data_IF_848866615746
#
_entry.id   IF_848866615746
#
_cell.length_a   1.000
_cell.length_b   1.000
_cell.length_c   1.000
_cell.angle_alpha   90.00
_cell.angle_beta   90.00
_cell.angle_gamma   90.00
#
_symmetry.space_group_name_H-M   'P 1'
#
loop_
_entity.id
_entity.type
_entity.pdbx_description
1 polymer ?
#
# COMPACT_ATOMS: atom_id res chain seq x y z
N UNK A 1 7.02 -17.79 15.74
CA UNK A 1 5.65 -16.83 15.80
C UNK A 1 5.38 -16.56 14.28
N UNK A 2 4.27 -16.36 14.10
CA UNK A 2 4.12 -15.96 13.12
C UNK A 2 3.27 -14.00 13.14
N UNK A 3 4.03 -13.38 11.68
CA UNK A 3 3.95 -12.26 12.11
C UNK A 3 2.53 -11.70 11.03
N UNK A 4 1.63 -11.61 11.97
CA UNK A 4 0.44 -10.81 11.11
C UNK A 4 -0.12 -9.50 12.03
N UNK A 5 0.53 -9.15 12.59
CA UNK A 5 0.72 -7.38 13.48
C UNK A 5 1.43 -6.65 13.05
N UNK A 6 1.18 -5.59 12.43
CA UNK A 6 1.74 -4.55 11.97
C UNK A 6 1.40 -3.36 12.92
N UNK A 7 2.81 -2.33 13.22
CA UNK A 7 2.63 -1.18 13.89
C UNK A 7 3.13 -1.37 15.42
N UNK A 8 3.02 -0.09 16.18
CA UNK A 8 3.60 -0.28 17.62
C UNK A 8 2.39 0.34 18.40
N UNK A 9 1.76 1.51 17.95
CA UNK A 9 0.56 1.71 19.32
C UNK A 9 -0.82 1.31 18.17
N UNK A 10 -0.59 2.22 16.72
CA UNK A 10 -1.45 1.98 15.76
C UNK A 10 -0.91 0.54 15.02
N UNK A 11 -1.94 -0.22 15.68
CA UNK A 11 -1.54 -2.14 15.24
C UNK A 11 -2.47 -2.32 14.36
N UNK A 12 -2.48 -3.63 13.27
CA UNK A 12 -3.30 -3.83 12.41
C UNK A 12 -3.02 -5.29 12.65
N UNK A 13 -3.71 -5.87 12.79
CA UNK A 13 -3.80 -7.96 13.24
C UNK A 13 -4.80 -8.50 11.51
N UNK A 14 -3.99 -8.80 10.82
CA UNK A 14 -4.41 -9.34 9.39
C UNK A 14 -5.05 -10.58 9.48
N UNK A 15 -6.65 -10.99 9.21
CA UNK A 15 -6.70 -12.89 9.08
C UNK A 15 -7.25 -12.67 7.59
N UNK A 16 -7.31 -14.58 7.87
CA UNK A 16 -8.34 -14.62 6.32
C UNK A 16 -7.81 -15.02 5.43
N UNK A 17 -8.18 -16.15 4.30
CA UNK A 17 -7.67 -16.14 3.19
C UNK A 17 -8.11 -16.11 2.07
N UNK A 18 -8.24 -16.13 0.87
CA UNK A 18 -8.25 -15.89 -0.14
C UNK A 18 -9.56 -16.13 -0.74
N UNK A 19 -9.74 -17.86 0.15
CA UNK A 19 -10.79 -18.68 -0.63
C UNK A 19 -11.64 -19.13 0.42
N UNK A 20 -11.55 -18.34 1.80
CA UNK A 20 -11.99 -18.82 2.89
C UNK A 20 -13.07 -18.12 3.23
N UNK A 21 -14.04 -17.66 4.15
CA UNK A 21 -15.40 -17.58 4.08
C UNK A 21 -15.10 -16.18 4.10
N UNK A 22 -13.86 -15.43 4.81
CA UNK A 22 -14.15 -13.87 4.98
C UNK A 22 -12.62 -13.21 4.98
N UNK A 23 -12.13 -12.29 5.04
CA UNK A 23 -11.02 -11.77 5.57
C UNK A 23 -11.32 -10.63 6.36
N UNK A 24 -10.33 -9.97 7.17
CA UNK A 24 -10.88 -8.94 8.47
C UNK A 24 -9.33 -8.53 8.72
N UNK A 25 -9.52 -7.35 9.61
CA UNK A 25 -8.25 -7.09 10.37
C UNK A 25 -9.10 -6.47 11.50
N UNK A 26 -7.68 -6.69 12.30
CA UNK A 26 -8.45 -5.69 13.65
C UNK A 26 -7.09 -4.87 14.18
N UNK A 27 -7.84 -3.31 13.99
CA UNK A 27 -7.53 -2.36 14.31
C UNK A 27 -7.35 -1.99 16.01
N UNK A 28 -6.52 -1.77 16.63
CA UNK A 28 -6.25 -1.65 17.89
C UNK A 28 -5.41 -0.15 18.06
N UNK A 29 -5.14 0.80 19.32
CA UNK A 29 -4.60 2.00 19.11
C UNK A 29 -5.73 3.01 18.61
N UNK A 30 -6.33 2.60 17.39
CA UNK A 30 -7.53 4.34 17.24
C UNK A 30 -7.49 4.89 18.45
N UNK A 31 -7.42 6.07 18.56
CA UNK A 31 -8.35 7.24 19.64
C UNK A 31 -9.59 7.36 19.66
N UNK A 32 -10.29 7.16 20.56
CA UNK A 32 -11.28 7.63 20.90
C UNK A 32 -11.95 9.06 20.04
N UNK A 33 -13.53 9.15 20.13
CA UNK A 33 -14.21 10.39 19.18
C UNK A 33 -13.60 10.51 17.66
N UNK A 34 -13.15 9.51 17.21
CA UNK A 34 -12.93 9.82 15.90
C UNK A 34 -14.32 9.21 15.07
N UNK A 35 -14.65 10.23 14.50
CA UNK A 35 -16.26 9.73 13.65
C UNK A 35 -15.83 8.88 12.79
N UNK A 36 -16.30 7.84 12.97
CA UNK A 36 -16.49 6.21 11.83
C UNK A 36 -17.30 5.92 11.34
N UNK A 37 -17.49 5.54 10.25
CA UNK A 37 -18.47 4.76 9.37
C UNK A 37 -17.83 3.65 8.82
N UNK A 38 -18.73 2.78 8.30
CA UNK A 38 -18.78 1.87 6.44
C UNK A 38 -18.19 2.81 6.16
N UNK A 39 -19.16 4.05 5.77
CA UNK A 39 -18.98 5.13 4.64
C UNK A 39 -17.93 5.80 4.43
N UNK A 40 -17.19 6.14 5.87
CA UNK A 40 -16.03 6.37 5.46
C UNK A 40 -14.47 5.22 4.67
N UNK A 41 -14.56 4.39 5.20
CA UNK A 41 -13.69 2.89 4.58
C UNK A 41 -13.99 2.93 3.45
N UNK A 42 -15.39 2.69 2.98
CA UNK A 42 -15.28 1.99 1.38
C UNK A 42 -15.28 2.50 0.41
N UNK A 43 -14.91 3.86 -0.02
CA UNK A 43 -14.37 4.70 -1.05
C UNK A 43 -13.06 4.29 -0.96
N UNK A 44 -12.18 3.46 -0.14
CA UNK A 44 -10.55 3.34 -0.04
C UNK A 44 -10.83 2.14 -0.81
N UNK A 45 -11.57 1.22 -0.34
CA UNK A 45 -12.17 -0.38 -0.54
C UNK A 45 -12.49 -0.43 -2.31
N UNK A 46 -12.75 0.49 -2.75
CA UNK A 46 -13.52 0.72 -4.30
C UNK A 46 -12.58 0.66 -4.52
N UNK A 47 -11.64 1.49 -4.44
CA UNK A 47 -10.64 2.04 -5.20
C UNK A 47 -9.47 0.50 -5.91
N UNK A 48 -9.70 -0.12 -4.65
CA UNK A 48 -8.82 -1.77 -4.24
C UNK A 48 -9.35 -2.29 -4.78
N UNK A 49 -10.42 -2.48 -5.11
CA UNK A 49 -11.54 -4.01 -4.81
C UNK A 49 -11.35 -4.57 -6.51
N UNK A 50 -11.31 -5.74 -6.67
CA UNK A 50 -11.21 -6.44 -7.93
C UNK A 50 -12.03 -5.96 -9.15
N UNK A 51 -12.01 -5.90 -10.46
CA UNK A 51 -13.21 -5.57 -11.65
C UNK A 51 -13.36 -4.41 -11.54
N UNK A 52 -12.59 -3.37 -11.45
CA UNK A 52 -12.87 -2.04 -11.14
C UNK A 52 -12.78 -1.59 -13.11
N UNK A 53 -12.24 -2.00 -13.46
CA UNK A 53 -11.87 -1.57 -15.25
C UNK A 53 -11.57 -2.85 -15.98
N UNK A 54 -11.82 -2.86 -17.21
CA UNK A 54 -11.27 -4.35 -18.51
C UNK A 54 -9.85 -4.32 -18.06
N UNK A 55 -9.21 -3.52 -17.37
CA UNK A 55 -8.00 -3.54 -17.15
C UNK A 55 -7.35 -4.20 -15.78
N UNK A 56 -8.27 -4.64 -14.76
CA UNK A 56 -8.09 -5.64 -13.93
C UNK A 56 -8.34 -6.76 -14.06
N UNK A 57 -8.86 -8.01 -12.99
CA UNK A 57 -9.29 -9.20 -12.69
C UNK A 57 -10.56 -9.60 -13.07
N UNK A 58 -10.87 -10.38 -14.11
CA UNK A 58 -12.02 -10.30 -13.74
C UNK A 58 -13.48 -10.99 -12.48
N UNK A 59 -12.51 -11.06 -11.31
CA UNK A 59 -13.22 -11.77 -10.47
C UNK A 59 -13.93 -10.64 -9.76
N UNK A 60 -15.22 -10.61 -9.73
CA UNK A 60 -16.01 -9.58 -8.93
C UNK A 60 -16.53 -9.45 -7.11
N UNK A 61 -15.80 -8.72 -6.60
CA UNK A 61 -15.96 -8.55 -5.17
C UNK A 61 -16.40 -7.39 -4.40
N UNK A 62 -17.75 -7.09 -3.80
CA UNK A 62 -17.85 -5.45 -3.54
C UNK A 62 -16.54 -5.19 -2.54
N UNK A 63 -16.14 -6.33 -2.10
CA UNK A 63 -15.08 -5.67 -0.78
C UNK A 63 -15.81 -4.54 0.48
N UNK A 64 -17.31 -5.17 0.53
CA UNK A 64 -18.42 -4.38 1.63
C UNK A 64 -17.48 -4.71 2.98
N UNK A 65 -17.10 -3.59 3.52
CA UNK A 65 -16.68 -3.64 5.02
C UNK A 65 -17.85 -3.84 5.83
N UNK A 66 -17.75 -4.58 6.90
CA UNK A 66 -18.07 -4.29 8.15
C UNK A 66 -17.49 -3.77 9.20
N UNK A 67 -18.00 -2.92 10.51
CA UNK A 67 -17.32 -3.18 11.54
C UNK A 67 -18.17 -3.19 12.50
N UNK A 68 -17.51 -4.39 13.37
CA UNK A 68 -18.07 -5.44 14.40
C UNK A 68 -17.91 -4.86 15.64
N UNK A 69 -16.57 -3.91 16.15
CA UNK A 69 -16.70 -3.39 17.11
C UNK A 69 -15.90 -1.67 17.26
N UNK A 70 -15.53 -1.42 18.50
CA UNK A 70 -14.81 -0.42 18.77
C UNK A 70 -15.43 0.90 18.47
N UNK A 71 -16.88 0.94 17.86
CA UNK A 71 -17.54 2.31 17.36
C UNK A 71 -18.65 2.42 18.11
N UNK A 72 -19.58 3.69 18.41
CA UNK A 72 -21.21 3.64 18.96
C UNK A 72 -21.42 4.87 18.45
N UNK A 73 -22.54 4.96 18.37
CA UNK A 73 -23.23 6.25 18.30
C UNK A 73 -23.41 7.25 19.52
N UNK A 74 -22.70 8.08 19.23
CA UNK A 74 -22.58 9.21 20.28
C UNK A 74 -23.87 10.16 20.48
N UNK A 75 -24.61 10.64 20.86
CA UNK A 75 -25.90 10.89 20.98
C UNK A 75 -25.52 12.69 21.60
N UNK A 76 -23.99 12.80 21.36
CA UNK A 76 -24.00 14.49 22.04
C UNK A 76 -23.82 15.06 20.69
N UNK A 77 -23.51 14.25 19.95
CA UNK A 77 -22.57 14.90 18.76
C UNK A 77 -23.62 14.18 17.15
N UNK A 78 -24.41 13.01 17.61
CA UNK A 78 -25.31 12.52 16.70
C UNK A 78 -24.29 11.73 15.27
N UNK A 79 -23.64 11.31 16.00
CA UNK A 79 -22.12 10.72 15.25
C UNK A 79 -21.81 9.13 15.59
N UNK A 80 -21.83 8.63 14.55
CA UNK A 80 -20.58 7.00 15.18
C UNK A 80 -19.27 7.94 15.62
N UNK A 81 -18.81 7.28 16.69
CA UNK A 81 -17.48 7.71 16.44
C UNK A 81 -16.50 6.05 17.42
N UNK A 82 -15.61 6.51 17.21
CA UNK A 82 -14.24 5.45 17.55
C UNK A 82 -14.67 5.07 19.31
N UNK A 83 -14.31 4.47 20.09
CA UNK A 83 -14.58 3.75 21.26
C UNK A 83 -12.94 4.11 22.09
N UNK A 84 -12.06 3.99 21.40
CA UNK A 84 -10.61 3.52 22.18
C UNK A 84 -10.24 2.20 22.27
N UNK A 85 -11.17 1.57 21.54
CA UNK A 85 -10.66 -0.21 22.11
C UNK A 85 -10.78 -0.63 20.41
N UNK A 86 -10.43 -1.68 20.21
CA UNK A 86 -10.39 -2.38 19.30
C UNK A 86 -11.01 -2.38 18.01
N UNK A 87 -11.10 -2.01 17.00
CA UNK A 87 -12.08 -2.15 15.78
C UNK A 87 -11.64 -3.12 15.08
N UNK A 88 -13.05 -4.30 15.02
CA UNK A 88 -12.84 -5.30 14.16
C UNK A 88 -13.60 -5.18 12.42
N UNK A 89 -13.18 -5.66 11.46
CA UNK A 89 -13.39 -4.60 10.55
C UNK A 89 -13.61 -6.81 9.36
N UNK A 90 -14.34 -6.71 9.04
CA UNK A 90 -14.83 -8.11 7.97
C UNK A 90 -15.36 -7.45 6.79
N UNK A 91 -14.77 -8.13 5.62
CA UNK A 91 -14.84 -8.51 4.30
C UNK A 91 -15.32 -9.67 3.78
N UNK A 92 -16.49 -10.19 3.12
CA UNK A 92 -17.29 -11.51 2.86
C UNK A 92 -16.79 -11.35 1.87
N UNK A 93 -16.11 -12.76 1.62
CA UNK A 93 -15.37 -13.60 0.10
C UNK A 93 -16.89 -14.28 -0.18
N UNK A 94 -17.28 -13.26 -1.72
CA UNK A 94 -18.47 -13.91 -2.33
C UNK A 94 -18.09 -14.64 -3.89
N UNK A 95 -17.05 -13.77 -4.06
CA UNK A 95 -16.95 -14.90 -5.81
C UNK A 95 -14.96 -15.46 -5.97
N UNK A 96 -15.61 -16.64 -5.37
CA UNK A 96 -14.50 -17.47 -5.00
C UNK A 96 -14.44 -18.33 -5.85
N UNK A 97 -13.73 -19.15 -6.59
CA UNK A 97 -14.25 -20.41 -8.17
C UNK A 97 -12.62 -21.02 -7.35
N UNK A 98 -12.78 -21.89 -6.83
CA UNK A 98 -11.80 -23.10 -6.22
C UNK A 98 -11.32 -23.74 -7.04
N UNK A 99 -12.40 -24.16 -7.96
CA UNK A 99 -12.29 -25.25 -9.13
C UNK A 99 -10.93 -24.62 -10.28
N UNK A 100 -11.01 -23.28 -10.41
CA UNK A 100 -10.05 -22.97 -11.08
C UNK A 100 -8.64 -22.66 -10.88
N UNK A 101 -8.39 -23.50 -9.79
CA UNK A 101 -6.85 -24.15 -9.06
C UNK A 101 -6.33 -25.21 -9.24
N UNK A 102 -7.07 -26.45 -9.70
CA UNK A 102 -6.72 -28.07 -9.70
C UNK A 102 -5.53 -27.80 -10.30
N UNK A 103 -5.25 -27.56 -11.43
CA UNK A 103 -4.24 -28.00 -12.26
C UNK A 103 -2.63 -27.49 -11.96
N UNK A 104 -2.15 -26.66 -10.51
CA UNK A 104 -1.64 -26.03 -10.05
C UNK A 104 -1.79 -26.96 -8.77
N UNK A 105 -2.23 -27.87 -8.48
CA UNK A 105 -2.52 -28.18 -6.64
C UNK A 105 -0.95 -28.92 -6.70
N UNK A 106 -0.31 -29.50 -7.64
CA UNK A 106 0.82 -29.99 -7.23
C UNK A 106 2.25 -29.02 -7.88
N UNK A 107 1.93 -28.00 -8.72
CA UNK A 107 2.48 -28.00 -9.09
C UNK A 107 3.31 -26.18 -8.31
N UNK A 108 4.50 -26.24 -8.44
CA UNK A 108 4.64 -24.78 -8.16
C UNK A 108 5.05 -23.51 -8.92
N UNK A 109 4.13 -22.88 -9.27
CA UNK A 109 4.16 -21.23 -10.08
C UNK A 109 5.51 -20.83 -10.42
N UNK A 110 6.82 -20.97 -10.79
CA UNK A 110 7.85 -19.93 -10.71
C UNK A 110 7.48 -18.19 -10.33
N UNK A 111 8.34 -17.92 -9.66
CA UNK A 111 8.43 -16.62 -8.88
C UNK A 111 7.11 -16.11 -8.13
N UNK A 112 6.25 -17.62 -8.06
CA UNK A 112 5.51 -16.96 -7.04
C UNK A 112 5.54 -17.69 -5.52
N UNK A 113 4.63 -17.48 -4.15
CA UNK A 113 5.41 -18.31 -3.10
C UNK A 113 4.86 -19.59 -2.92
N UNK A 114 4.32 -20.27 -3.73
CA UNK A 114 3.73 -22.01 -3.61
C UNK A 114 5.13 -22.80 -2.88
N UNK A 115 6.20 -22.52 -3.46
CA UNK A 115 7.48 -23.39 -3.01
C UNK A 115 7.83 -23.30 -1.51
N UNK A 116 7.72 -21.84 -1.09
CA UNK A 116 8.04 -21.16 0.05
C UNK A 116 6.89 -21.52 1.31
N UNK A 117 5.60 -21.74 0.37
CA UNK A 117 4.69 -21.92 1.90
C UNK A 117 4.61 -23.50 2.25
N UNK A 118 5.21 -24.24 1.03
CA UNK A 118 5.71 -25.74 1.62
C UNK A 118 6.62 -26.01 2.52
N UNK A 119 8.03 -25.51 1.66
CA UNK A 119 8.82 -25.02 2.76
C UNK A 119 9.28 -24.56 4.17
N UNK A 120 8.16 -23.76 4.57
CA UNK A 120 8.05 -23.16 5.72
C UNK A 120 7.26 -24.08 6.80
N UNK A 121 5.69 -24.34 5.96
CA UNK A 121 4.66 -24.56 6.98
C UNK A 121 5.05 -26.58 6.84
N UNK A 122 5.19 -26.56 5.48
CA UNK A 122 4.60 -28.17 5.28
C UNK A 122 3.39 -28.17 4.30
N UNK A 123 2.40 -27.65 4.10
CA UNK A 123 1.44 -27.03 3.64
C UNK A 123 1.45 -25.80 2.89
N UNK A 124 -0.02 -25.68 2.09
CA UNK A 124 -0.14 -24.35 1.27
C UNK A 124 -2.07 -24.56 0.99
N UNK A 125 -2.71 -23.45 1.21
CA UNK A 125 -3.71 -23.96 0.19
C UNK A 125 -3.41 -23.08 -1.22
N UNK A 126 -3.50 -24.13 -2.37
CA UNK A 126 -3.56 -23.67 -3.79
C UNK A 126 -4.40 -22.66 -4.35
N UNK A 127 -5.78 -22.71 -3.42
CA UNK A 127 -6.72 -22.24 -4.18
C UNK A 127 -6.61 -20.27 -4.08
N UNK A 128 -6.14 -19.89 -4.88
CA UNK A 128 -6.01 -18.62 -4.98
C UNK A 128 -4.74 -18.10 -3.72
N UNK A 129 -4.14 -18.65 -4.20
CA UNK A 129 -3.03 -18.67 -2.84
C UNK A 129 -2.91 -18.81 -1.94
N UNK A 130 -4.05 -18.55 -0.99
CA UNK A 130 -4.48 -18.48 0.42
C UNK A 130 -4.12 -17.44 1.14
N UNK A 131 -3.55 -17.03 2.25
CA UNK A 131 -2.85 -15.75 3.04
C UNK A 131 -1.97 -15.16 1.76
N UNK A 132 -1.13 -15.64 1.33
CA UNK A 132 -0.35 -14.97 0.34
C UNK A 132 -0.81 -14.05 -0.88
N UNK A 133 -2.28 -14.33 -1.11
CA UNK A 133 -3.35 -13.80 -1.93
C UNK A 133 -3.41 -12.35 -1.93
N UNK A 134 -2.80 -11.37 -2.99
CA UNK A 134 -3.33 -9.63 -2.32
C UNK A 134 -4.81 -9.46 -2.20
N UNK A 135 -5.47 -10.58 -1.94
CA UNK A 135 -6.83 -10.49 -1.53
C UNK A 135 -6.62 -9.66 -0.19
N UNK A 136 -5.64 -9.92 0.83
CA UNK A 136 -5.64 -10.07 1.65
C UNK A 136 -5.30 -8.06 2.07
N UNK A 137 -4.47 -7.69 1.00
CA UNK A 137 -4.71 -6.38 1.41
C UNK A 137 -5.90 -5.16 1.49
N UNK A 138 -6.70 -5.91 1.16
CA UNK A 138 -8.05 -5.54 1.26
C UNK A 138 -8.19 -4.64 2.69
N UNK A 139 -7.98 -5.83 3.67
CA UNK A 139 -7.90 -5.38 5.02
C UNK A 139 -7.24 -4.03 5.48
N UNK A 140 -5.43 -4.21 4.97
CA UNK A 140 -4.88 -3.45 4.78
C UNK A 140 -5.31 -1.82 4.37
N UNK A 141 -6.02 -1.94 3.08
CA UNK A 141 -6.88 -0.61 2.92
C UNK A 141 -7.47 -0.04 3.77
N UNK A 142 -8.44 -1.07 4.63
CA UNK A 142 -9.38 -0.57 5.29
C UNK A 142 -9.15 -0.06 6.65
N UNK A 143 -7.63 -0.90 7.24
CA UNK A 143 -7.11 -0.02 8.14
C UNK A 143 -6.29 1.04 7.94
N UNK A 144 -6.11 1.53 6.72
CA UNK A 144 -5.32 2.56 6.00
C UNK A 144 -6.45 3.87 6.04
N UNK A 145 -7.71 3.36 5.71
CA UNK A 145 -8.58 4.66 5.88
C UNK A 145 -8.90 5.16 6.99
N UNK A 146 -8.71 4.20 8.48
CA UNK A 146 -8.75 4.19 9.76
C UNK A 146 -7.23 5.67 10.16
N UNK A 147 -6.45 5.01 9.48
CA UNK A 147 -5.01 5.65 10.07
C UNK A 147 -5.54 7.30 9.71
N UNK A 148 -5.72 7.45 8.16
CA UNK A 148 -6.18 8.82 7.52
C UNK A 148 -6.45 9.87 8.34
N UNK A 149 -7.37 9.11 9.73
CA UNK A 149 -8.41 10.03 10.64
C UNK A 149 -7.56 10.46 11.73
N UNK A 150 -7.10 10.12 12.01
CA UNK A 150 -5.53 10.10 13.23
C UNK A 150 -4.88 11.21 13.44
N UNK A 151 -4.61 11.43 11.83
CA UNK A 151 -2.84 12.82 11.88
C UNK A 151 -4.16 13.92 11.41
N UNK A 152 -4.05 14.99 12.22
CA UNK A 152 -4.88 16.17 11.29
C UNK A 152 -4.49 16.74 10.45
N UNK A 153 -5.09 16.78 9.02
CA UNK A 153 -4.66 17.59 7.99
C UNK A 153 -3.75 16.63 6.74
N UNK A 154 -3.48 15.47 7.24
CA UNK A 154 -2.61 14.54 6.79
C UNK A 154 -3.24 13.96 5.11
N UNK A 155 -2.94 14.45 3.95
CA UNK A 155 -3.21 14.19 2.89
C UNK A 155 -2.27 12.79 2.35
N UNK A 156 -2.63 11.81 1.73
CA UNK A 156 -1.94 10.75 1.28
C UNK A 156 -2.65 10.28 -0.49
N UNK A 157 -1.73 10.51 -1.29
CA UNK A 157 -2.08 10.07 -2.60
C UNK A 157 -1.25 9.17 -3.45
N UNK A 158 -1.35 8.14 -3.75
CA UNK A 158 -0.55 7.88 -4.48
C UNK A 158 -0.86 7.57 -6.54
N UNK A 159 0.34 7.51 -7.26
CA UNK A 159 -0.27 7.18 -8.40
C UNK A 159 0.49 6.54 -9.25
N UNK A 160 0.38 5.66 -10.31
CA UNK A 160 1.21 4.99 -11.18
C UNK A 160 2.00 5.41 -12.08
N UNK A 161 3.30 5.47 -11.72
CA UNK A 161 4.07 6.43 -12.71
C UNK A 161 4.97 5.66 -13.56
N UNK A 162 4.67 4.94 -13.66
CA UNK A 162 5.57 3.59 -14.94
C UNK A 162 5.05 2.06 -14.86
N UNK A 163 4.74 1.61 -16.01
CA UNK A 163 4.10 0.80 -16.53
C UNK A 163 5.12 -0.20 -17.78
N UNK A 164 5.71 -1.51 -16.67
CA UNK A 164 7.02 -1.82 -17.78
C UNK A 164 8.24 -1.32 -17.91
N UNK A 165 8.44 -0.75 -19.25
CA UNK A 165 9.75 0.30 -19.54
C UNK A 165 9.45 1.64 -19.75
N UNK A 166 7.75 1.55 -19.89
CA UNK A 166 6.93 3.01 -19.82
C UNK A 166 6.97 3.83 -18.98
N UNK A 167 7.59 5.15 -18.66
CA UNK A 167 7.34 6.03 -17.41
C UNK A 167 6.52 7.48 -17.81
N UNK A 168 5.98 7.97 -17.16
CA UNK A 168 4.97 8.91 -17.63
C UNK A 168 6.30 10.07 -17.78
N UNK A 169 5.87 10.87 -18.19
CA UNK A 169 6.24 12.60 -18.45
C UNK A 169 5.87 13.12 -16.96
N UNK A 170 7.07 13.71 -16.15
CA UNK A 170 6.89 14.50 -15.44
C UNK A 170 6.73 16.41 -15.43
N UNK A 171 6.68 16.42 -16.32
CA UNK A 171 6.06 17.78 -16.78
C UNK A 171 4.89 17.73 -17.32
N UNK A 172 3.84 16.65 -17.55
CA UNK A 172 2.41 16.46 -17.27
C UNK A 172 1.53 15.96 -16.20
N UNK A 173 2.47 15.95 -14.67
CA UNK A 173 1.89 15.99 -13.61
C UNK A 173 0.79 16.29 -13.48
N UNK A 174 -0.56 15.90 -13.37
CA UNK A 174 -1.57 16.20 -12.90
C UNK A 174 -2.34 15.29 -11.79
N UNK A 175 -2.51 15.88 -10.36
CA UNK A 175 -3.11 15.23 -9.78
C UNK A 175 -4.35 14.52 -9.88
N UNK A 176 -5.26 15.48 -10.54
CA UNK A 176 -6.75 15.60 -10.48
C UNK A 176 -7.14 14.53 -11.87
N UNK A 177 -6.25 14.38 -12.54
CA UNK A 177 -6.07 12.85 -13.59
C UNK A 177 -5.98 11.41 -12.83
N UNK A 178 -4.91 11.41 -11.95
CA UNK A 178 -5.25 10.21 -11.30
C UNK A 178 -6.11 9.58 -11.09
N UNK A 179 -7.56 9.90 -10.86
CA UNK A 179 -8.53 9.34 -10.15
C UNK A 179 -9.52 9.45 -11.81
N UNK A 180 -9.74 9.76 -12.67
CA UNK A 180 -9.84 9.78 -14.11
C UNK A 180 -9.52 9.38 -15.38
N UNK A 181 -8.71 8.07 -14.85
CA UNK A 181 -8.21 7.29 -15.64
C UNK A 181 -7.96 5.57 -14.55
N UNK A 182 -8.08 4.75 -15.21
CA UNK A 182 -8.15 3.19 -14.75
C UNK A 182 -7.02 2.93 -14.40
N UNK A 183 -5.61 3.47 -14.41
CA UNK A 183 -4.75 3.45 -14.17
C UNK A 183 -4.12 3.99 -13.08
N UNK A 184 -4.61 4.58 -12.66
CA UNK A 184 -4.10 6.01 -11.28
C UNK A 184 -2.82 6.74 -11.94
N UNK A 185 -2.65 6.76 -13.15
CA UNK A 185 -1.60 7.85 -13.96
C UNK A 185 -1.89 8.91 -14.16
N UNK A 186 -1.42 9.93 -13.32
CA UNK A 186 -1.14 11.32 -13.47
C UNK A 186 -0.61 12.23 -14.55
N UNK A 187 -0.45 11.18 -15.33
CA UNK A 187 -0.20 11.47 -16.98
C UNK A 187 -1.19 11.25 -17.78
N UNK A 188 -2.25 11.68 -18.47
CA UNK A 188 -3.48 11.52 -19.29
C UNK A 188 -2.57 10.96 -20.72
N UNK A 189 -2.14 11.36 -21.44
CA UNK A 189 -1.25 11.10 -22.82
C UNK A 189 -0.49 9.62 -22.37
N UNK A 190 0.01 9.66 -21.08
CA UNK A 190 1.03 8.13 -20.92
C UNK A 190 -0.51 7.43 -20.38
N UNK A 191 -1.36 7.46 -19.57
CA UNK A 191 -2.62 6.66 -19.28
C UNK A 191 -3.08 6.34 -20.61
N UNK A 192 -3.11 7.09 -21.81
CA UNK A 192 -3.84 6.60 -22.67
C UNK A 192 -3.02 5.39 -23.69
N UNK A 193 -1.91 5.44 -23.60
CA UNK A 193 -0.36 4.16 -24.06
C UNK A 193 -0.69 3.38 -23.20
N UNK A 194 -1.21 3.28 -22.35
CA UNK A 194 -0.53 2.19 -21.13
C UNK A 194 -2.51 1.01 -21.68
N UNK A 195 -3.82 1.93 -21.97
CA UNK A 195 -4.44 1.12 -22.57
C UNK A 195 -3.88 0.28 -23.67
N UNK A 196 -3.36 0.51 -24.60
CA UNK A 196 -2.68 -0.30 -26.01
C UNK A 196 -1.89 -1.01 -25.18
N UNK A 197 -1.16 -0.65 -24.48
CA UNK A 197 -0.18 -1.86 -24.67
C UNK A 197 -0.56 -2.60 -22.83
N UNK A 198 -1.12 -2.62 -22.36
CA UNK A 198 -1.39 -3.69 -21.20
C UNK A 198 -2.64 -4.62 -22.35
N UNK A 199 -3.28 -3.93 -23.38
CA UNK A 199 -4.10 -4.61 -24.48
C UNK A 199 -2.85 -5.75 -24.75
N UNK A 200 -2.09 -5.22 -25.10
CA UNK A 200 -1.24 -6.26 -26.45
C UNK A 200 -0.55 -7.68 -25.15
N UNK A 201 -0.29 -6.62 -23.80
CA UNK A 201 0.83 -7.93 -22.82
C UNK A 201 -0.72 -9.09 -22.46
N UNK A 202 -1.82 -8.67 -22.26
CA UNK A 202 -2.92 -9.60 -22.24
C UNK A 202 -3.06 -10.25 -22.96
N UNK A 203 -3.10 -10.26 -24.67
CA UNK A 203 -3.06 -10.92 -25.92
C UNK A 203 -1.95 -12.07 -26.14
N UNK A 204 -0.46 -11.72 -25.37
CA UNK A 204 0.10 -12.03 -25.22
C UNK A 204 0.49 -13.30 -24.01
N UNK A 205 -0.80 -13.30 -23.25
CA UNK A 205 -0.84 -13.88 -22.13
C UNK A 205 0.29 -13.56 -21.07
N UNK A 206 0.52 -12.91 -21.23
CA UNK A 206 1.92 -12.60 -19.68
C UNK A 206 1.44 -11.43 -18.79
N UNK A 207 2.27 -10.67 -18.53
CA UNK A 207 2.01 -10.40 -17.62
C UNK A 207 3.10 -8.86 -17.41
N UNK A 208 2.61 -7.41 -16.68
CA UNK A 208 3.64 -6.38 -16.66
C UNK A 208 4.37 -5.74 -14.97
N UNK A 209 5.30 -5.23 -14.69
CA UNK A 209 5.39 -4.56 -13.72
C UNK A 209 4.68 -3.39 -13.71
N UNK A 210 4.82 -2.71 -12.57
CA UNK A 210 4.55 -1.22 -12.61
C UNK A 210 5.68 -0.27 -10.81
N UNK A 211 5.65 0.68 -11.64
CA UNK A 211 6.05 1.46 -10.37
C UNK A 211 4.91 2.49 -10.08
N UNK A 212 4.70 2.49 -8.37
CA UNK A 212 3.78 3.58 -8.07
C UNK A 212 4.46 4.61 -6.83
N UNK A 213 4.18 6.13 -6.89
CA UNK A 213 4.43 6.70 -6.32
C UNK A 213 3.52 7.57 -5.01
N UNK A 214 3.98 7.30 -4.09
CA UNK A 214 2.70 7.53 -3.19
C UNK A 214 3.50 9.21 -1.96
N UNK A 215 2.40 10.40 -1.98
CA UNK A 215 2.88 11.26 -1.42
C UNK A 215 2.06 11.40 -0.36
N UNK A 216 2.80 11.82 0.84
CA UNK A 216 2.29 11.83 2.11
C UNK A 216 2.96 13.88 2.80
N UNK A 217 1.25 14.56 2.14
CA UNK A 217 1.31 15.89 2.50
C UNK A 217 0.49 16.09 3.98
N UNK A 218 0.48 17.41 4.89
CA UNK A 218 0.40 17.61 5.87
C UNK A 218 0.81 17.10 7.30
N UNK A 219 1.85 15.98 7.21
CA UNK A 219 2.81 15.33 8.19
C UNK A 219 3.66 16.27 9.10
N UNK A 220 2.98 16.36 10.24
CA UNK A 220 4.00 17.00 10.85
C UNK A 220 5.40 16.69 10.68
N UNK A 221 6.35 17.79 11.50
CA UNK A 221 8.06 17.76 11.39
C UNK A 221 7.97 16.85 12.88
N UNK A 222 9.09 16.15 12.87
CA UNK A 222 9.08 15.16 14.32
C UNK A 222 9.17 13.79 14.80
N UNK A 223 7.85 13.22 13.07
CA UNK A 223 7.94 12.17 13.46
C UNK A 223 9.16 11.09 13.18
N UNK A 224 9.04 9.98 14.32
CA UNK A 224 10.50 9.04 13.95
C UNK A 224 10.92 9.33 14.95
N UNK A 225 12.23 8.42 15.10
CA UNK A 225 13.00 8.26 15.82
C UNK A 225 14.49 7.61 15.41
N UNK A 226 15.67 8.49 15.23
CA UNK A 226 16.91 8.09 15.07
C UNK A 226 17.50 6.73 15.68
N UNK A 227 17.95 5.88 14.61
CA UNK A 227 18.86 4.50 14.28
C UNK A 227 17.57 3.69 14.54
N UNK A 228 16.70 3.03 15.29
CA UNK A 228 16.03 1.82 15.17
C UNK A 228 14.68 1.89 14.91
N UNK A 229 14.04 3.27 15.07
CA UNK A 229 12.72 3.85 15.21
C UNK A 229 12.59 4.88 13.62
N UNK A 230 13.76 4.74 12.81
CA UNK A 230 13.52 5.51 12.07
C UNK A 230 12.05 5.66 10.97
N UNK A 231 11.79 6.62 10.48
CA UNK A 231 10.51 6.65 9.53
C UNK A 231 10.80 6.58 8.15
N UNK A 232 11.86 6.59 7.58
CA UNK A 232 11.98 6.46 6.40
C UNK A 232 12.13 4.58 6.37
N UNK A 233 12.50 4.26 7.66
CA UNK A 233 13.20 2.50 7.69
C UNK A 233 11.15 1.83 7.55
N UNK A 234 10.51 2.42 8.61
CA UNK A 234 9.65 2.12 8.56
C UNK A 234 8.69 2.00 7.82
N UNK A 235 8.51 3.00 6.90
CA UNK A 235 8.02 3.62 5.52
C UNK A 235 8.38 2.03 4.05
N UNK A 236 9.71 2.18 4.24
CA UNK A 236 10.49 1.56 3.08
C UNK A 236 9.84 -0.49 3.55
N UNK A 237 9.76 -0.96 4.58
CA UNK A 237 9.63 -2.07 5.51
C UNK A 237 8.31 -2.23 5.82
N UNK A 238 7.41 -1.22 5.24
CA UNK A 238 5.98 -1.18 5.31
C UNK A 238 5.40 -1.57 3.78
N UNK A 239 6.03 -0.51 2.81
CA UNK A 239 5.50 -0.79 1.29
C UNK A 239 6.30 -1.85 0.81
N UNK A 240 7.38 -2.44 1.18
CA UNK A 240 8.17 -3.87 0.86
C UNK A 240 7.38 -5.16 1.80
N UNK A 241 6.17 -4.86 2.34
CA UNK A 241 5.26 -5.71 2.73
C UNK A 241 4.51 -5.85 1.96
N UNK A 242 4.33 -5.53 1.32
CA UNK A 242 3.03 -5.28 -0.07
C UNK A 242 3.32 -6.57 -1.09
N UNK A 243 2.51 -7.32 -1.26
CA UNK A 243 2.68 -8.73 -2.08
C UNK A 243 3.33 -8.14 -3.54
N UNK A 244 4.33 -8.88 -3.99
CA UNK A 244 4.83 -8.60 -5.24
C UNK A 244 5.65 -7.19 -5.07
N UNK A 245 5.93 -6.29 -4.36
CA UNK A 245 6.76 -5.36 -4.17
C UNK A 245 8.31 -5.79 -4.35
N UNK A 246 8.97 -5.66 -4.53
CA UNK A 246 10.59 -5.81 -4.99
C UNK A 246 11.85 -4.93 -4.73
N UNK A 247 11.14 -3.43 -4.53
CA UNK A 247 11.94 -2.35 -4.70
C UNK A 247 11.17 -1.12 -3.51
N UNK A 248 11.44 0.08 -2.45
CA UNK A 248 11.50 0.69 -2.23
C UNK A 248 12.29 1.75 -2.29
N UNK A 249 12.33 3.22 -2.58
CA UNK A 249 12.88 4.30 -2.71
C UNK A 249 12.38 5.73 -1.85
N UNK A 250 13.07 5.85 -1.01
CA UNK A 250 12.19 7.23 -0.41
C UNK A 250 13.28 8.40 -1.06
N UNK A 251 11.97 9.77 -1.39
CA UNK A 251 12.79 10.83 -2.13
C UNK A 251 13.70 10.80 -3.35
N UNK A 252 14.40 11.17 -3.52
CA UNK A 252 15.57 11.08 -4.41
C UNK A 252 15.65 9.63 -5.17
N UNK A 253 16.08 8.34 -3.63
CA UNK A 253 16.23 6.82 -4.12
C UNK A 253 17.34 7.14 -4.60
N UNK A 254 17.74 6.05 -5.58
CA UNK A 254 19.05 5.16 -5.93
C UNK A 254 19.10 6.42 -7.13
N UNK A 255 18.57 7.74 -7.40
CA UNK A 255 18.73 8.87 -8.23
C UNK A 255 19.67 9.51 -7.13
N UNK A 256 20.07 9.72 -6.04
CA UNK A 256 21.30 9.97 -5.41
C UNK A 256 22.59 9.91 -5.48
N UNK A 257 22.83 8.59 -6.38
CA UNK A 257 24.09 8.24 -6.41
C UNK A 257 24.64 8.89 -8.01
N UNK A 258 24.13 9.73 -8.62
CA UNK A 258 24.35 10.77 -9.68
C UNK A 258 24.62 11.98 -9.10
N UNK A 259 23.98 12.40 -8.01
CA UNK A 259 24.17 13.50 -7.17
C UNK A 259 25.43 13.77 -6.53
N UNK A 260 25.68 15.41 -6.41
CA UNK A 260 26.86 15.95 -6.14
C UNK A 260 26.39 15.97 -4.41
N UNK A 261 27.27 16.30 -3.76
CA UNK A 261 26.65 16.74 -2.01
C UNK A 261 25.98 17.83 -2.32
N UNK A 262 26.34 19.13 -3.07
CA UNK A 262 25.76 20.22 -3.24
C UNK A 262 24.27 19.95 -4.05
N UNK A 263 24.21 19.18 -4.84
CA UNK A 263 22.83 18.99 -5.78
C UNK A 263 21.93 18.23 -4.66
N UNK A 264 22.22 17.39 -4.29
CA UNK A 264 21.97 16.43 -3.20
C UNK A 264 21.04 17.70 -1.90
N UNK A 265 21.55 18.68 -1.65
CA UNK A 265 21.50 19.18 -0.22
C UNK A 265 20.29 19.88 -0.91
N UNK A 266 18.99 19.03 0.45
CA UNK A 266 17.97 20.05 0.72
C UNK A 266 18.03 21.53 1.40
N UNK A 267 18.56 22.08 1.20
CA UNK A 267 18.73 23.96 1.29
C UNK A 267 17.19 24.62 1.70
N UNK A 268 18.19 25.80 3.00
CA UNK A 268 16.64 25.91 3.93
C UNK A 268 16.61 27.56 3.97
N UNK A 269 15.57 28.00 4.28
CA UNK A 269 15.78 29.41 4.18
C UNK A 269 14.40 30.08 5.24
N UNK A 270 14.48 30.78 5.83
CA UNK A 270 13.30 31.76 6.73
C UNK A 270 12.28 32.02 5.69
N UNK A 271 10.79 31.35 5.78
CA UNK A 271 9.91 32.33 4.59
C UNK A 271 9.56 33.42 5.42
N UNK A 272 8.70 34.13 4.39
CA UNK A 272 8.12 35.67 4.79
C UNK A 272 7.32 35.55 5.99
N UNK A 273 6.53 33.99 6.30
CA UNK A 273 5.83 34.22 7.52
C UNK A 273 6.38 33.72 8.04
N UNK A 274 7.55 33.46 8.69
CA UNK A 274 8.38 32.79 9.61
C UNK A 274 8.62 31.77 9.65
N UNK A 275 7.74 30.54 8.91
CA UNK A 275 7.96 29.48 9.16
C UNK A 275 9.40 29.11 7.71
N UNK A 276 10.08 27.61 8.12
CA UNK A 276 11.15 27.16 7.32
C UNK A 276 10.61 26.91 6.16
N UNK A 277 11.25 27.14 4.95
CA UNK A 277 11.22 26.81 3.43
C UNK A 277 12.29 26.07 3.03
N UNK A 278 12.00 24.69 2.63
CA UNK A 278 12.81 24.01 1.72
C UNK A 278 12.86 24.44 0.39
N UNK A 279 14.34 24.14 -0.29
CA UNK A 279 14.33 24.82 -1.31
C UNK A 279 14.01 23.12 -2.71
N UNK A 280 14.78 22.13 -1.95
CA UNK A 280 14.14 20.99 -2.52
C UNK A 280 13.72 19.87 -1.92
N UNK A 281 13.22 18.81 -2.07
CA UNK A 281 13.17 17.82 -0.99
C UNK A 281 13.60 16.26 -1.90
N UNK A 282 14.68 16.09 -1.93
CA UNK A 282 15.92 15.00 -2.54
C UNK A 282 16.00 14.39 -1.44
N UNK A 283 15.60 14.71 0.09
CA UNK A 283 15.44 13.71 1.13
C UNK A 283 14.03 12.61 1.60
N UNK A 284 13.01 13.49 0.47
CA UNK A 284 11.63 12.97 0.36
C UNK A 284 10.79 13.01 1.92
N UNK A 285 11.52 14.43 2.18
CA UNK A 285 10.58 14.89 3.57
C UNK A 285 11.02 13.83 4.96
N UNK A 286 12.18 13.45 5.37
CA UNK A 286 12.50 12.73 6.46
C UNK A 286 14.15 12.66 6.27
N UNK A 287 14.78 13.24 7.26
CA UNK A 287 15.79 13.47 7.62
C UNK A 287 16.15 12.94 8.87
N UNK A 288 17.45 12.23 9.22
CA UNK A 288 17.96 11.26 10.56
C UNK A 288 16.85 10.51 10.84
N UNK A 289 15.68 9.60 10.09
CA UNK A 289 14.63 8.99 10.49
C UNK A 289 13.48 10.27 11.05
N UNK A 290 13.57 11.11 10.54
CA UNK A 290 12.72 12.30 11.49
C UNK A 290 11.84 12.76 10.09
N UNK A 291 10.64 13.27 10.50
CA UNK A 291 10.11 13.91 9.24
C UNK A 291 10.44 15.00 9.29
N UNK A 292 10.82 15.92 8.27
CA UNK A 292 10.94 17.57 8.32
C UNK A 292 9.50 18.25 8.10
N UNK A 293 8.46 18.02 8.03
CA UNK A 293 7.27 18.64 7.59
C UNK A 293 6.85 18.84 5.92
N UNK A 294 8.20 18.92 5.56
CA UNK A 294 7.89 18.22 3.60
C UNK A 294 6.97 17.52 3.56
N UNK A 295 6.71 17.15 2.43
CA UNK A 295 5.60 15.80 1.76
C UNK A 295 6.46 14.83 1.93
N UNK A 296 6.13 14.04 2.49
CA UNK A 296 6.84 12.34 2.25
C UNK A 296 6.15 11.90 0.71
N UNK A 297 7.72 11.60 0.42
CA UNK A 297 7.56 10.95 -1.20
C UNK A 297 7.82 9.92 -1.09
N UNK A 298 7.31 8.57 -1.35
CA UNK A 298 7.70 7.03 -1.26
C UNK A 298 7.68 6.81 -2.90
N UNK A 299 8.83 5.47 -3.61
CA UNK A 299 8.29 4.61 -4.57
C UNK A 299 8.50 3.36 -4.20
N UNK A 300 7.84 2.75 -5.07
CA UNK A 300 7.66 1.34 -4.82
C UNK A 300 7.68 0.22 -6.17
N UNK A 301 8.14 -0.73 -6.46
CA UNK A 301 8.15 -1.32 -7.57
C UNK A 301 7.19 -2.80 -7.34
N UNK A 302 6.37 -2.75 -7.79
CA UNK A 302 5.28 -4.27 -7.84
C UNK A 302 6.23 -4.80 -8.99
N UNK A 303 6.14 -6.31 -9.07
CA UNK A 303 7.01 -7.01 -10.42
C UNK A 303 5.62 -7.58 -10.73
N UNK A 304 5.94 -8.01 -12.56
CA UNK A 304 5.26 -8.66 -12.97
C UNK A 304 4.50 -10.27 -12.09
N UNK A 305 2.93 -9.94 -12.18
CA UNK A 305 2.38 -11.10 -11.66
C UNK A 305 3.14 -12.91 -12.55
N UNK A 306 3.31 -14.04 -11.23
CA UNK A 306 3.84 -15.32 -11.92
C UNK A 306 2.50 -16.18 -12.41
N UNK A 307 1.59 -15.24 -12.49
CA UNK A 307 0.33 -16.35 -13.08
C UNK A 307 0.25 -16.00 -14.10
N UNK A 308 0.67 -16.65 -15.23
CA UNK A 308 0.47 -16.16 -16.53
C UNK A 308 0.48 -17.65 -17.86
N UNK A 309 -0.59 -17.13 -18.74
CA UNK A 309 -0.59 -18.30 -19.81
C UNK A 309 0.13 -18.88 -20.44
N UNK A 310 1.22 -18.17 -20.79
CA UNK A 310 2.42 -18.75 -21.29
C UNK A 310 3.44 -19.97 -20.21
N UNK A 311 3.68 -21.11 -21.09
CA UNK A 311 3.85 -22.30 -20.63
C UNK A 311 5.42 -21.87 -19.63
N UNK A 312 5.80 -22.33 -18.25
CA UNK A 312 6.81 -22.30 -17.90
C UNK A 312 7.31 -23.47 -17.69
N UNK A 313 8.88 -23.60 -17.34
CA UNK A 313 9.20 -25.05 -16.84
C UNK A 313 9.58 -24.39 -15.21
N UNK A 314 9.05 -26.04 -14.29
CA UNK A 314 8.91 -25.88 -13.30
C UNK A 314 9.33 -27.54 -12.48
N UNK A 315 8.71 -27.17 -11.39
CA UNK A 315 8.61 -28.86 -10.71
C UNK A 315 7.63 -28.86 -9.83
N UNK A 316 7.18 -30.08 -9.90
CA UNK A 316 6.48 -30.51 -8.50
C UNK A 316 6.82 -30.97 -7.28
N UNK A 317 5.21 -31.08 -6.47
CA UNK A 317 5.72 -30.96 -5.10
C UNK A 317 6.60 -32.64 -4.85
N UNK A 318 6.26 -33.43 -5.65
CA UNK A 318 6.87 -34.80 -5.52
C UNK A 318 8.62 -34.88 -6.24
N UNK A 319 9.45 -33.94 -6.82
CA UNK A 319 10.79 -33.37 -7.16
C UNK A 319 10.66 -33.64 -8.74
N UNK A 320 9.44 -34.02 -9.84
CA UNK A 320 9.59 -34.83 -10.81
C UNK A 320 9.36 -32.53 -11.95
N UNK A 321 10.42 -32.75 -12.88
CA UNK A 321 10.09 -31.94 -13.79
C UNK A 321 9.05 -31.53 -14.38
N UNK A 322 8.51 -30.75 -14.77
CA UNK A 322 7.32 -30.58 -15.73
C UNK A 322 6.83 -28.80 -16.26
N UNK A 323 6.02 -28.79 -16.68
CA UNK A 323 5.42 -27.01 -16.99
C UNK A 323 4.51 -27.13 -16.34
N UNK A 324 4.06 -25.67 -16.35
CA UNK A 324 2.77 -24.65 -15.63
C UNK A 324 2.62 -23.25 -16.59
N UNK A 325 1.37 -23.45 -16.64
CA UNK A 325 0.58 -22.17 -17.69
C UNK A 325 -0.39 -22.36 -16.66
N UNK A 326 -0.59 -21.04 -16.01
CA UNK A 326 -1.64 -20.94 -15.18
C UNK A 326 -2.74 -20.05 -15.40
N UNK A 327 -3.75 -20.81 -16.16
CA UNK A 327 -4.93 -20.30 -16.73
C UNK A 327 -6.37 -19.56 -15.34
N UNK A 328 -6.39 -18.82 -15.22
CA UNK A 328 -7.59 -18.37 -14.08
C UNK A 328 -7.46 -16.38 -14.27
N UNK A 329 -8.21 -15.93 -13.63
CA UNK A 329 -8.28 -14.25 -13.36
C UNK A 329 -7.75 -13.99 -12.88
N UNK A 330 -6.30 -13.30 -13.67
CA UNK A 330 -5.41 -12.58 -12.80
C UNK A 330 -5.32 -11.35 -13.63
N UNK A 331 -4.73 -10.11 -12.43
CA UNK A 331 -4.41 -9.00 -13.14
C UNK A 331 -3.11 -8.73 -14.16
N UNK A 332 -3.06 -7.96 -15.46
CA UNK A 332 -2.03 -8.35 -16.23
C UNK A 332 -1.00 -7.58 -15.45
N UNK A 333 -1.35 -6.42 -15.08
CA UNK A 333 -0.59 -5.73 -14.10
C UNK A 333 -1.73 -4.99 -12.79
N UNK A 334 -0.56 -5.99 -11.93
CA UNK A 334 -1.10 -6.24 -10.11
C UNK A 334 -1.13 -4.66 -9.50
N UNK A 335 -0.11 -3.49 -10.34
CA UNK A 335 0.57 -2.33 -9.68
C UNK A 335 -0.63 -1.33 -10.12
N UNK A 336 -1.64 -1.83 -10.67
CA UNK A 336 -3.04 -0.81 -10.68
C UNK A 336 -3.16 -0.64 -9.15
N UNK A 337 -3.62 -1.67 -8.92
CA UNK A 337 -4.89 -2.15 -7.57
C UNK A 337 -3.52 -2.16 -5.99
N UNK A 338 -2.24 -1.82 -6.44
CA UNK A 338 -0.98 -1.08 -5.71
C UNK A 338 -1.08 0.16 -5.11
N UNK A 339 -1.85 0.90 -6.04
CA UNK A 339 -1.27 2.40 -5.43
C UNK A 339 -2.39 2.76 -4.44
N UNK A 340 -4.08 2.43 -3.95
CA UNK A 340 -4.26 2.39 -2.97
C UNK A 340 -3.92 1.69 -1.81
N UNK A 341 -3.39 0.63 -1.93
CA UNK A 341 -2.54 -0.35 -1.15
C UNK A 341 -1.40 0.62 -0.25
N UNK A 342 -0.61 1.21 -1.52
CA UNK A 342 0.52 2.26 -0.72
C UNK A 342 0.26 2.99 0.00
N UNK A 343 -0.69 4.08 -0.67
CA UNK A 343 -1.36 4.72 0.38
C UNK A 343 -1.93 4.54 1.76
N UNK A 344 -2.79 3.46 1.57
CA UNK A 344 -2.77 2.55 3.08
C UNK A 344 -2.27 2.74 3.90
N UNK A 345 -0.76 1.99 3.40
CA UNK A 345 0.63 1.18 3.89
C UNK A 345 1.62 2.89 4.60
N UNK A 346 1.60 3.32 3.67
CA UNK A 346 2.03 4.84 4.22
C UNK A 346 1.40 5.66 4.83
N UNK A 347 -0.36 5.91 5.13
CA UNK A 347 -1.11 6.04 6.37
C UNK A 347 -0.99 5.72 7.92
N UNK A 348 -1.11 4.02 7.58
CA UNK A 348 -0.49 3.00 8.53
C UNK A 348 0.39 3.76 9.38
N UNK A 349 1.69 3.81 8.79
CA UNK A 349 2.88 4.03 9.65
C UNK A 349 2.40 5.66 9.89
N UNK A 350 2.79 6.07 9.42
CA UNK A 350 2.50 7.75 9.65
C UNK A 350 1.15 8.17 11.15
N UNK A 351 0.28 7.67 11.14
CA UNK A 351 -0.25 7.04 12.00
C UNK A 351 0.05 6.56 13.46
N UNK A 352 1.05 5.34 13.37
CA UNK A 352 1.56 4.82 14.07
C UNK A 352 2.37 5.70 14.66
N UNK A 353 3.66 6.19 13.82
CA UNK A 353 4.56 7.45 14.60
C UNK A 353 4.09 8.64 15.09
N UNK A 354 2.90 9.15 14.64
CA UNK A 354 2.08 10.18 15.14
C UNK A 354 1.97 10.11 16.90
N UNK A 355 1.22 8.70 16.92
CA UNK A 355 0.94 8.61 17.89
C UNK A 355 2.05 8.26 19.35
N UNK A 356 3.13 7.76 18.56
CA UNK A 356 4.20 7.16 19.70
C UNK A 356 4.90 8.89 19.79
N UNK A 357 5.18 9.78 19.36
CA UNK A 357 5.41 11.19 18.71
C UNK A 357 4.62 11.27 20.05
N UNK A 358 3.55 11.94 20.14
CA UNK A 358 2.97 12.58 20.86
C UNK A 358 2.92 11.22 22.68
N UNK A 359 2.57 10.09 22.73
CA UNK A 359 3.23 8.75 24.01
C UNK A 359 4.89 9.66 24.31
N UNK A 360 5.65 10.13 23.19
CA UNK A 360 7.24 10.12 23.96
C UNK A 360 7.43 11.49 24.51
N UNK A 361 6.90 12.30 23.30
CA UNK A 361 7.19 14.10 23.73
C UNK A 361 5.88 14.77 24.21
N UNK A 362 4.66 14.18 24.25
CA UNK A 362 3.59 15.43 24.61
C UNK A 362 3.21 16.15 23.57
N UNK A 363 3.65 17.56 24.19
CA UNK A 363 3.60 18.80 23.22
C UNK A 363 4.64 18.73 22.13
N UNK A 364 4.83 19.01 21.43
CA UNK A 364 5.79 18.84 20.39
C UNK A 364 6.47 20.88 20.83
N UNK A 365 7.92 20.43 20.88
CA UNK A 365 8.97 21.76 21.25
C UNK A 365 8.51 22.84 20.08
N UNK A 366 8.49 23.94 20.49
CA UNK A 366 7.79 25.45 19.70
C UNK A 366 9.35 25.72 18.71
N UNK A 367 9.29 26.00 17.46
CA UNK A 367 10.17 26.26 16.67
C UNK A 367 9.97 27.21 16.00
N UNK A 368 10.93 28.41 15.89
CA UNK A 368 12.05 28.65 16.14
C UNK A 368 11.97 28.72 17.75
N UNK A 369 13.15 28.10 17.91
CA UNK A 369 13.71 28.47 19.67
C UNK A 369 13.96 29.79 19.97
N UNK A 370 13.66 29.81 21.32
CA UNK A 370 13.93 31.19 21.59
C UNK A 370 15.65 31.42 21.78
N UNK A 371 15.82 32.61 21.21
CA UNK A 371 17.07 33.17 22.25
C UNK A 371 17.32 33.62 23.24
N UNK A 372 17.98 32.49 24.05
CA UNK A 372 18.30 32.94 25.45
C UNK A 372 19.30 34.66 25.60
#
# INVERSE_FOLDING_TARGET
>A
MSFNTFGHLFRVTTFGESHGAAIGCVVDGCPPRIALTEANIQPYLDKRRPGQSRFTTQRREPDEVKILSGVFFDEATGQQVTTGTPIALVIDNVDQRSKDYSDIKDKYRPGHADFTYDAKYGIRDYRGGGRQSARETATRVAAGAIARRIVPGMSVRGALIQMGPHAIDRARWDWDEVERNPFFSPDAQQATFFEGYLDDIRKRGSSVCAVIEVVAEGVPAGLGAPIYGKLDGDLAAALMGINAVKGVEIGAGFAAAALSGEENADEMRMGNDGGLVFLSNHAGGVLGGISTGQPIVCRFVVKPTSSILTPRRTVDRYGADTEISTKGRHDPCVGIRAVPIGEAMVACVIADHYLRQRAQMGDPPTWPVARA
#
